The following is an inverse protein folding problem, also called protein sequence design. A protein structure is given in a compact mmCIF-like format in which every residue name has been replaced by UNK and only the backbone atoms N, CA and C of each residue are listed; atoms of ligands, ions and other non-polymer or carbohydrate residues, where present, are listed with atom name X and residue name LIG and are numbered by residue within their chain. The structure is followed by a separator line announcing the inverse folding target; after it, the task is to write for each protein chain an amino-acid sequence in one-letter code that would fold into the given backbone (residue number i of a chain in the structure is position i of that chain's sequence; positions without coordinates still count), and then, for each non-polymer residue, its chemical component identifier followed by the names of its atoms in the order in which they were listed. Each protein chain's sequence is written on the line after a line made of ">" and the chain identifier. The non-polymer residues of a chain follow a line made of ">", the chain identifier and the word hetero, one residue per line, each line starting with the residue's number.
data_IF_199241276374
#
_entry.id   IF_199241276374
#
_cell.length_a   1.000
_cell.length_b   1.000
_cell.length_c   1.000
_cell.angle_alpha   90.00
_cell.angle_beta   90.00
_cell.angle_gamma   90.00
#
_symmetry.space_group_name_H-M   'P 1'
#
loop_
_entity.id
_entity.type
_entity.pdbx_description
1 polymer ?
#
# COMPACT_ATOMS: atom_id res chain seq x y z
N UNK A 1 -7.94 -13.40 29.89
CA UNK A 1 -6.34 -13.89 29.07
C UNK A 1 -5.61 -14.55 29.79
N UNK A 2 -5.48 -15.99 29.63
CA UNK A 2 -4.42 -16.67 30.24
C UNK A 2 -3.19 -16.30 29.70
N UNK A 3 -1.75 -16.42 30.65
CA UNK A 3 -0.58 -15.90 30.31
C UNK A 3 -0.14 -16.88 29.18
N UNK A 4 0.88 -16.89 28.58
CA UNK A 4 1.30 -18.12 28.04
C UNK A 4 2.19 -19.03 28.55
N UNK A 5 2.18 -20.13 28.27
CA UNK A 5 2.97 -21.73 28.97
C UNK A 5 4.61 -20.81 29.01
N UNK A 6 5.18 -20.69 27.80
CA UNK A 6 6.28 -20.02 27.75
C UNK A 6 6.70 -18.57 28.57
N UNK A 7 5.46 -17.69 29.16
CA UNK A 7 5.74 -16.70 30.29
C UNK A 7 5.38 -17.30 31.59
N UNK A 8 4.86 -18.31 32.21
CA UNK A 8 4.89 -19.24 32.95
C UNK A 8 6.26 -19.82 33.57
N UNK A 9 6.60 -20.66 32.31
CA UNK A 9 7.63 -20.96 32.47
C UNK A 9 8.88 -19.23 32.50
N UNK A 10 9.35 -18.70 32.29
CA UNK A 10 10.01 -17.33 32.62
C UNK A 10 9.79 -16.78 34.12
N UNK A 11 8.79 -16.60 34.32
CA UNK A 11 8.59 -16.20 35.96
C UNK A 11 8.67 -17.38 36.45
N UNK A 12 8.61 -18.50 36.54
CA UNK A 12 9.11 -19.58 37.24
C UNK A 12 10.78 -19.66 37.24
N UNK A 13 12.01 -19.52 36.32
CA UNK A 13 12.89 -19.27 36.40
C UNK A 13 13.35 -17.95 37.11
N UNK A 14 12.69 -17.21 36.81
CA UNK A 14 13.20 -15.66 37.46
C UNK A 14 12.63 -15.54 39.18
N UNK A 15 11.92 -16.33 39.92
CA UNK A 15 11.26 -16.68 40.80
C UNK A 15 12.73 -17.79 41.44
N UNK A 16 12.93 -18.66 40.83
CA UNK A 16 14.07 -19.85 41.31
C UNK A 16 15.65 -19.11 41.10
N UNK A 17 15.60 -18.44 39.96
CA UNK A 17 17.40 -18.47 40.11
C UNK A 17 17.56 -17.08 39.61
N UNK A 18 16.35 -15.99 40.09
CA UNK A 18 16.96 -14.64 39.96
C UNK A 18 17.06 -13.63 38.67
N UNK A 19 16.88 -14.79 37.50
CA UNK A 19 17.82 -14.07 35.92
C UNK A 19 16.65 -14.06 35.38
N UNK A 20 16.30 -12.66 34.23
CA UNK A 20 15.84 -12.40 33.56
C UNK A 20 15.90 -12.92 32.51
N UNK A 21 15.91 -14.05 31.44
CA UNK A 21 16.07 -14.10 29.97
C UNK A 21 15.44 -12.87 29.25
N UNK A 22 15.02 -11.73 29.55
CA UNK A 22 14.85 -10.55 28.59
C UNK A 22 16.00 -9.69 28.49
N UNK A 23 16.26 -9.73 29.39
CA UNK A 23 17.98 -9.39 29.46
C UNK A 23 18.36 -9.09 28.25
N UNK A 24 18.88 -10.96 27.36
CA UNK A 24 20.10 -11.20 26.83
C UNK A 24 19.07 -11.34 25.59
N UNK A 25 17.77 -11.08 24.93
CA UNK A 25 16.71 -11.31 24.03
C UNK A 25 17.50 -10.06 23.20
N UNK A 26 17.51 -9.18 23.33
CA UNK A 26 18.24 -8.14 22.66
C UNK A 26 16.86 -7.04 22.52
N UNK A 27 17.10 -6.01 22.11
CA UNK A 27 15.97 -5.05 21.43
C UNK A 27 15.75 -4.61 19.86
N UNK A 28 15.27 -4.43 19.35
CA UNK A 28 15.10 -3.59 18.12
C UNK A 28 15.32 -2.43 18.10
N UNK A 29 15.11 -1.58 18.93
CA UNK A 29 15.65 -0.34 19.53
C UNK A 29 14.31 0.37 18.85
N UNK A 30 14.54 1.38 18.09
CA UNK A 30 13.76 2.42 17.51
C UNK A 30 13.36 2.26 15.88
N UNK A 31 14.10 0.77 15.62
CA UNK A 31 14.21 0.62 14.10
C UNK A 31 12.55 -0.85 14.13
N UNK A 32 11.50 -0.68 13.74
CA UNK A 32 10.31 -1.10 13.01
C UNK A 32 10.62 -2.10 11.86
N UNK A 33 10.99 -3.29 12.19
CA UNK A 33 10.87 -3.94 10.69
C UNK A 33 10.16 -4.44 10.00
N UNK A 34 8.80 -3.97 10.43
CA UNK A 34 7.92 -4.23 9.29
C UNK A 34 7.68 -3.05 8.53
N UNK A 35 8.30 -2.10 8.68
CA UNK A 35 7.43 -0.51 7.82
C UNK A 35 8.00 -0.73 6.47
N UNK A 36 8.61 -1.36 6.07
CA UNK A 36 9.63 -1.30 4.70
C UNK A 36 8.71 -2.29 3.65
N UNK A 37 7.14 -1.86 3.48
CA UNK A 37 6.53 -2.30 2.30
C UNK A 37 6.61 -2.00 1.17
N UNK A 38 6.54 -2.64 0.09
CA UNK A 38 5.97 -1.67 -1.21
C UNK A 38 4.76 -1.72 -1.08
N UNK A 39 4.15 -0.05 -2.15
CA UNK A 39 2.87 0.28 -2.28
C UNK A 39 1.65 -1.22 -3.15
N UNK A 40 0.89 -1.26 -2.29
CA UNK A 40 -0.33 -1.61 -2.77
C UNK A 40 -1.14 -1.08 -4.21
N UNK A 41 -1.58 -1.73 -4.95
CA UNK A 41 -2.25 -1.78 -6.04
C UNK A 41 -2.72 -0.63 -6.10
N UNK A 42 -3.95 -0.16 -5.08
CA UNK A 42 -4.83 0.41 -5.04
C UNK A 42 -4.27 1.65 -3.85
N UNK A 43 -3.12 2.01 -3.33
CA UNK A 43 -1.86 3.40 -3.35
C UNK A 43 -1.38 3.49 -4.33
N UNK A 44 -1.09 2.98 -4.95
CA UNK A 44 -0.52 3.17 -6.49
C UNK A 44 -1.34 4.27 -7.64
N UNK A 45 -2.57 3.99 -6.82
CA UNK A 45 -3.52 4.40 -8.50
C UNK A 45 -3.75 5.68 -7.48
N UNK A 46 -4.57 5.90 -6.30
CA UNK A 46 -4.61 6.96 -5.38
C UNK A 46 -3.23 7.99 -5.62
N UNK A 47 -2.08 7.42 -5.48
CA UNK A 47 -0.99 7.98 -5.79
C UNK A 47 -1.16 9.21 -7.18
N UNK A 48 -1.28 8.32 -8.23
CA UNK A 48 -0.95 8.54 -9.68
C UNK A 48 -2.11 9.96 -9.52
N UNK A 49 -3.18 9.66 -9.08
CA UNK A 49 -4.54 11.09 -9.13
C UNK A 49 -4.31 12.11 -8.24
N UNK A 50 -3.85 11.97 -6.95
CA UNK A 50 -3.61 12.75 -5.72
C UNK A 50 -2.07 13.74 -6.27
N UNK A 51 -0.85 13.09 -6.42
CA UNK A 51 0.68 13.54 -6.47
C UNK A 51 0.83 14.39 -7.72
N UNK A 52 0.17 14.17 -8.95
CA UNK A 52 0.18 15.46 -9.62
C UNK A 52 -0.84 15.93 -10.51
N UNK A 53 -0.94 17.29 -10.40
CA UNK A 53 -2.05 17.95 -10.85
C UNK A 53 -2.16 17.59 -12.53
N UNK A 54 -3.64 16.59 -12.69
CA UNK A 54 -3.26 16.54 -14.06
C UNK A 54 -3.89 18.17 -14.72
N UNK A 55 -3.18 17.72 -16.13
CA UNK A 55 -4.03 19.11 -16.70
C UNK A 55 -5.55 17.82 -17.65
N UNK A 56 -6.74 18.71 -17.71
CA UNK A 56 -7.91 17.71 -18.41
C UNK A 56 -7.30 18.15 -19.52
N UNK A 57 -6.82 18.69 -20.21
CA UNK A 57 -6.99 19.21 -21.80
C UNK A 57 -5.84 18.94 -22.21
N UNK A 58 -4.92 17.92 -21.89
CA UNK A 58 -3.83 17.26 -22.28
C UNK A 58 -3.91 15.38 -22.94
N UNK A 59 -5.14 14.98 -23.08
CA UNK A 59 -6.07 14.06 -23.29
C UNK A 59 -6.76 14.23 -25.02
N UNK A 60 -6.05 13.75 -25.56
CA UNK A 60 -6.23 13.71 -27.05
C UNK A 60 -7.37 12.42 -27.25
N UNK A 61 -8.63 12.91 -27.28
CA UNK A 61 -9.70 11.80 -27.13
C UNK A 61 -9.31 11.43 -29.05
N UNK A 62 -8.59 10.57 -29.01
CA UNK A 62 -8.07 10.26 -30.37
C UNK A 62 -9.52 9.25 -30.79
N UNK A 63 -10.35 9.20 -30.41
CA UNK A 63 -11.38 8.11 -31.34
C UNK A 63 -12.58 9.57 -31.91
N UNK A 64 -12.51 10.46 -32.02
CA UNK A 64 -13.28 11.62 -32.43
C UNK A 64 -13.25 12.21 -33.45
N UNK A 65 -12.42 11.57 -34.86
CA UNK A 65 -12.16 11.70 -36.37
C UNK A 65 -12.97 11.11 -37.17
N UNK A 66 -13.44 9.63 -36.55
CA UNK A 66 -14.14 8.97 -37.80
C UNK A 66 -16.06 9.53 -37.75
N UNK A 67 -16.53 9.72 -36.86
CA UNK A 67 -17.94 10.38 -37.07
C UNK A 67 -18.25 11.59 -37.77
N UNK A 68 -16.86 12.47 -38.17
CA UNK A 68 -17.07 13.49 -39.29
C UNK A 68 -17.62 13.30 -40.91
N UNK A 69 -16.65 12.02 -41.04
CA UNK A 69 -16.12 11.77 -42.55
C UNK A 69 -17.59 11.16 -42.80
N UNK A 70 -18.34 10.50 -42.09
CA UNK A 70 -19.76 9.69 -41.90
C UNK A 70 -21.14 10.57 -42.30
N UNK A 71 -20.88 11.56 -41.62
CA UNK A 71 -21.76 12.52 -41.35
C UNK A 71 -21.56 13.30 -42.71
N UNK A 72 -21.16 13.86 -43.67
CA UNK A 72 -20.65 14.33 -44.99
C UNK A 72 -20.51 13.71 -46.24
N UNK A 73 -20.75 12.19 -46.55
CA UNK A 73 -21.19 11.35 -46.77
C UNK A 73 -22.64 11.17 -47.40
N UNK A 74 -23.69 11.31 -46.65
CA UNK A 74 -25.42 11.28 -46.53
C UNK A 74 -25.62 12.48 -47.02
N UNK A 75 -24.95 13.76 -46.90
CA UNK A 75 -25.45 14.88 -47.50
C UNK A 75 -25.24 15.16 -48.60
N UNK A 76 -24.51 14.28 -49.46
CA UNK A 76 -24.32 14.98 -50.89
C UNK A 76 -25.33 13.91 -51.59
N UNK A 77 -26.19 13.11 -51.50
CA UNK A 77 -27.39 12.22 -52.32
C UNK A 77 -28.68 12.32 -52.27
N UNK A 78 -29.07 13.85 -52.48
CA UNK A 78 -30.13 14.38 -52.62
C UNK A 78 -30.40 14.71 -53.59
#
# INVERSE_FOLDING_TARGET
>A
MAKSTARKKREKVLRENGFDTTMRRGTWGTIVPITKKTKTKQERLTRKEKKYKQNHSSGYDENGFYFWLFSKRLLFFQ
#
